data_IF_344462047534
#
_entry.id   IF_344462047534
#
_cell.length_a   1.000
_cell.length_b   1.000
_cell.length_c   1.000
_cell.angle_alpha   90.00
_cell.angle_beta   90.00
_cell.angle_gamma   90.00
#
_symmetry.space_group_name_H-M   'P 1'
#
loop_
_entity.id
_entity.type
_entity.pdbx_description
1 polymer ?
#
# COMPACT_ATOMS: atom_id res chain seq x y z
N UNK A 1 -4.03 -4.74 -4.99
CA UNK A 1 -4.55 -5.48 -6.00
C UNK A 1 -5.06 -6.56 -4.79
N UNK A 2 -5.42 -7.74 -5.19
CA UNK A 2 -5.11 -8.92 -4.47
C UNK A 2 -4.08 -9.47 -4.19
N UNK A 3 -3.71 -9.52 -2.90
CA UNK A 3 -2.25 -10.24 -2.09
C UNK A 3 -2.06 -11.34 -3.37
N UNK A 4 -0.70 -11.18 -3.67
CA UNK A 4 -0.50 -12.66 -4.80
C UNK A 4 -0.45 -13.39 -3.93
N UNK A 5 -0.71 -14.92 -4.08
CA UNK A 5 -0.79 -16.19 -3.34
C UNK A 5 0.27 -16.41 -2.70
N UNK A 6 1.53 -15.95 -3.52
CA UNK A 6 3.23 -16.35 -2.36
C UNK A 6 3.18 -15.72 -1.40
N UNK A 7 3.14 -14.38 -1.47
CA UNK A 7 3.17 -13.24 -0.41
C UNK A 7 2.28 -14.05 0.97
N UNK A 8 1.37 -14.79 0.66
CA UNK A 8 0.26 -15.36 1.84
C UNK A 8 0.94 -16.41 2.34
N UNK A 9 1.38 -16.98 1.82
CA UNK A 9 2.27 -18.52 1.75
C UNK A 9 3.13 -18.19 3.18
N UNK A 10 3.52 -16.91 2.85
CA UNK A 10 4.57 -16.48 3.56
C UNK A 10 4.15 -15.89 5.10
N UNK A 11 3.45 -15.23 4.84
CA UNK A 11 2.97 -14.08 5.72
C UNK A 11 1.65 -15.45 6.93
N UNK A 12 1.57 -16.48 6.53
CA UNK A 12 0.92 -17.96 7.24
C UNK A 12 1.94 -18.45 7.61
N UNK A 13 3.28 -18.58 7.11
CA UNK A 13 4.43 -19.86 7.72
C UNK A 13 5.10 -18.84 8.72
N UNK A 14 5.15 -16.98 8.62
CA UNK A 14 5.99 -16.47 9.41
C UNK A 14 4.94 -16.09 11.11
N UNK A 15 3.95 -16.00 10.88
CA UNK A 15 2.72 -16.03 11.89
C UNK A 15 2.22 -17.28 12.81
N UNK A 16 2.32 -18.67 11.78
CA UNK A 16 1.95 -19.79 12.28
C UNK A 16 2.30 -20.54 13.74
N UNK A 17 1.46 -20.70 14.77
CA UNK A 17 2.04 -20.77 16.00
C UNK A 17 1.94 -22.42 16.33
N UNK A 18 2.08 -23.39 14.95
CA UNK A 18 1.38 -24.93 14.24
C UNK A 18 1.79 -24.83 13.57
N UNK A 19 1.96 -26.22 13.04
CA UNK A 19 2.10 -26.76 11.32
C UNK A 19 0.54 -26.77 10.73
N UNK A 20 0.40 -26.17 10.04
CA UNK A 20 -1.04 -25.81 9.46
C UNK A 20 -1.68 -25.18 10.26
N UNK A 21 -1.56 -24.37 10.87
CA UNK A 21 -2.46 -23.07 12.19
C UNK A 21 -2.43 -22.07 10.53
N UNK A 22 -3.72 -22.09 9.92
CA UNK A 22 -4.19 -21.27 8.80
C UNK A 22 -5.68 -20.21 9.94
N UNK A 23 -5.69 -20.65 10.87
CA UNK A 23 -6.90 -20.10 11.28
C UNK A 23 -6.38 -19.20 13.09
N UNK A 24 -5.53 -19.33 13.23
CA UNK A 24 -5.70 -18.46 15.06
C UNK A 24 -5.83 -16.84 14.43
N UNK A 25 -5.92 -16.25 15.68
CA UNK A 25 -6.23 -15.07 15.60
C UNK A 25 -4.79 -14.13 15.25
N UNK A 26 -3.47 -14.53 15.32
CA UNK A 26 -2.55 -14.38 15.12
C UNK A 26 -2.05 -14.50 13.65
N UNK A 27 -2.40 -15.13 12.72
CA UNK A 27 -2.02 -15.51 11.00
C UNK A 27 -3.14 -14.57 10.79
N UNK A 28 -4.60 -14.63 11.49
CA UNK A 28 -5.53 -13.89 10.60
C UNK A 28 -5.36 -11.92 10.58
N UNK A 29 -4.25 -11.97 11.68
CA UNK A 29 -4.51 -10.61 11.87
C UNK A 29 -3.24 -10.26 11.28
N UNK A 30 -2.18 -10.96 11.10
CA UNK A 30 -0.74 -10.88 9.83
C UNK A 30 -1.66 -10.53 8.31
N UNK A 31 -2.49 -11.47 8.29
CA UNK A 31 -2.95 -11.64 6.71
C UNK A 31 -4.03 -10.26 6.69
N UNK A 32 -4.65 -9.70 7.55
CA UNK A 32 -5.21 -8.77 7.50
C UNK A 32 -4.43 -7.25 7.42
N UNK A 33 -3.27 -6.94 8.31
CA UNK A 33 -2.30 -6.15 7.97
C UNK A 33 -1.99 -6.27 7.09
N UNK A 34 -0.94 -7.35 6.14
CA UNK A 34 -0.40 -7.00 4.55
C UNK A 34 -1.21 -6.65 3.90
N UNK A 35 -2.75 -7.00 3.92
CA UNK A 35 -3.80 -6.16 3.27
C UNK A 35 -4.29 -5.10 3.27
N UNK A 36 -4.64 -4.64 4.62
CA UNK A 36 -4.23 -3.09 4.84
C UNK A 36 -2.81 -2.51 4.30
N UNK A 37 -1.49 -2.46 4.72
CA UNK A 37 -0.71 -2.13 3.85
C UNK A 37 -1.08 -1.60 2.17
N UNK A 38 -0.93 -3.29 1.44
CA UNK A 38 -0.98 -3.28 0.35
C UNK A 38 -2.32 -1.59 -0.28
N UNK A 39 -3.11 -2.18 0.07
CA UNK A 39 -4.09 -1.43 0.17
C UNK A 39 -3.97 0.14 0.01
N UNK A 40 -3.30 0.63 1.22
CA UNK A 40 -2.31 1.68 1.62
C UNK A 40 -1.53 2.39 0.69
N UNK A 41 -0.64 1.20 0.16
CA UNK A 41 0.37 1.94 -0.75
C UNK A 41 -0.18 2.10 -2.16
N UNK A 42 -1.11 1.32 -2.58
CA UNK A 42 -2.24 1.33 -3.90
C UNK A 42 -2.47 2.96 -3.52
N UNK A 43 -3.55 3.12 -2.55
CA UNK A 43 -4.47 4.43 -2.60
C UNK A 43 -3.21 5.73 -2.13
N UNK A 44 -2.39 5.58 -1.75
CA UNK A 44 -1.64 6.87 -1.57
C UNK A 44 -0.58 6.92 -3.06
N UNK A 45 0.11 6.13 -4.18
CA UNK A 45 0.26 6.21 -5.20
C UNK A 45 -0.48 7.08 -6.20
N UNK A 46 -1.87 7.04 -5.76
CA UNK A 46 -2.53 7.90 -6.62
C UNK A 46 -3.06 9.28 -6.14
N UNK A 47 -2.01 9.51 -5.24
CA UNK A 47 -2.89 11.03 -4.07
C UNK A 47 -1.25 11.58 -4.88
N UNK A 48 -1.48 12.41 -5.93
CA UNK A 48 -0.30 13.70 -6.16
C UNK A 48 0.15 14.18 -4.83
N UNK A 49 2.02 14.19 -4.47
CA UNK A 49 2.24 14.99 -3.08
C UNK A 49 1.97 16.10 -3.01
N UNK A 50 1.48 16.88 -2.21
CA UNK A 50 1.41 18.33 -2.00
C UNK A 50 2.41 19.06 -2.52
N UNK A 51 3.93 18.83 -2.28
CA UNK A 51 4.69 19.85 -2.89
C UNK A 51 4.76 19.43 -4.33
N UNK A 52 4.56 18.51 -5.17
CA UNK A 52 4.32 18.22 -6.70
C UNK A 52 3.91 18.77 -7.19
N UNK A 53 2.07 19.14 -6.76
CA UNK A 53 0.64 19.85 -6.65
C UNK A 53 1.13 21.40 -6.77
N UNK A 54 2.15 21.78 -5.59
CA UNK A 54 2.37 23.11 -5.97
C UNK A 54 3.30 23.64 -6.64
N UNK A 55 4.32 22.51 -7.14
CA UNK A 55 5.47 23.21 -7.92
C UNK A 55 4.96 22.90 -9.23
N UNK A 56 4.02 21.95 -9.64
CA UNK A 56 3.17 22.13 -10.87
C UNK A 56 2.15 23.28 -10.88
N UNK A 57 1.41 23.77 -10.22
CA UNK A 57 0.61 24.86 -9.75
C UNK A 57 1.66 26.15 -10.12
N UNK A 58 3.25 26.42 -9.55
CA UNK A 58 3.74 27.50 -10.01
C UNK A 58 4.33 27.84 -11.02
N UNK A 59 4.72 26.19 -11.88
CA UNK A 59 5.39 26.44 -12.67
C UNK A 59 4.22 26.70 -14.06
N UNK A 60 2.84 25.82 -13.98
CA UNK A 60 1.81 26.76 -14.78
C UNK A 60 1.51 28.03 -14.87
N UNK A 61 1.12 28.94 -13.69
CA UNK A 61 1.14 29.84 -13.12
C UNK A 61 2.77 30.63 -14.16
N UNK A 62 3.66 30.32 -14.39
CA UNK A 62 4.86 30.63 -15.59
C UNK A 62 4.74 30.62 -16.31
N UNK A 63 4.56 29.58 -17.04
CA UNK A 63 4.08 29.41 -18.45
C UNK A 63 2.48 29.95 -18.91
N UNK A 64 2.22 30.39 -18.11
CA UNK A 64 0.41 31.52 -18.54
C UNK A 64 0.93 32.73 -18.19
N UNK A 65 1.93 33.29 -18.15
CA UNK A 65 1.81 34.43 -17.42
C UNK A 65 3.53 35.12 -18.68
N UNK A 66 3.60 33.99 -19.76
CA UNK A 66 4.28 34.88 -21.01
C UNK A 66 3.33 35.47 -21.97
N UNK A 67 2.67 36.06 -22.17
CA UNK A 67 2.93 37.72 -23.07
C UNK A 67 3.50 38.68 -22.39
#
# INVERSE_FOLDING_TARGET
MSLVAADKAQVVSDYATAPGDTGSPEVQVALLTARITDLTDHFSLDWPSRSETITLFHSFKRSQRIE
#
